data_IF_667515858866
#
_entry.id   IF_667515858866
#
_cell.length_a   1.000
_cell.length_b   1.000
_cell.length_c   1.000
_cell.angle_alpha   90.00
_cell.angle_beta   90.00
_cell.angle_gamma   90.00
#
_symmetry.space_group_name_H-M   'P 1'
#
loop_
_entity.id
_entity.type
_entity.pdbx_description
1 polymer ?
#
# COMPACT_ATOMS: atom_id res chain seq x y z
N UNK A 1 -39.53 4.61 -23.47
CA UNK A 1 -38.40 3.89 -22.14
C UNK A 1 -37.52 5.52 -21.90
N UNK A 2 -38.25 6.11 -20.54
CA UNK A 2 -36.89 6.65 -19.87
C UNK A 2 -35.86 6.21 -19.42
N UNK A 3 -34.94 5.98 -19.57
CA UNK A 3 -33.70 5.60 -18.64
C UNK A 3 -34.05 6.87 -17.77
N UNK A 4 -34.14 6.21 -16.18
CA UNK A 4 -34.06 6.87 -15.33
C UNK A 4 -32.01 6.67 -15.02
N UNK A 5 -31.77 7.96 -15.43
CA UNK A 5 -30.22 8.31 -14.98
C UNK A 5 -30.18 8.82 -13.69
N UNK A 6 -30.07 7.68 -12.81
CA UNK A 6 -29.42 7.54 -11.33
C UNK A 6 -28.49 8.19 -11.68
N UNK A 7 -27.86 9.17 -10.82
CA UNK A 7 -26.67 10.07 -10.47
C UNK A 7 -26.08 9.66 -9.63
N UNK A 8 -24.96 8.66 -9.70
CA UNK A 8 -24.14 7.64 -9.09
C UNK A 8 -24.07 8.68 -7.50
N UNK A 9 -23.74 10.21 -7.45
CA UNK A 9 -23.85 10.77 -6.08
C UNK A 9 -24.67 10.74 -5.93
N UNK A 10 -26.42 10.46 -6.10
CA UNK A 10 -27.39 10.77 -5.52
C UNK A 10 -27.60 9.10 -4.67
N UNK A 11 -27.07 8.32 -4.93
CA UNK A 11 -26.73 6.96 -4.20
C UNK A 11 -26.57 6.95 -2.81
N UNK A 12 -26.87 6.13 -1.69
CA UNK A 12 -26.44 6.22 0.05
C UNK A 12 -25.17 5.94 0.18
N UNK A 13 -23.83 6.51 1.05
CA UNK A 13 -22.70 6.13 1.36
C UNK A 13 -22.60 4.77 0.86
N UNK A 14 -23.45 4.16 1.96
CA UNK A 14 -23.11 2.70 2.03
C UNK A 14 -23.10 2.03 0.71
N UNK A 15 -23.88 2.12 -0.57
CA UNK A 15 -23.85 1.64 -1.71
C UNK A 15 -22.64 2.17 -2.55
N UNK A 16 -22.29 3.57 -2.21
CA UNK A 16 -20.65 4.04 -2.60
C UNK A 16 -19.69 3.60 -2.19
N UNK A 17 -19.74 3.24 -0.90
CA UNK A 17 -18.59 1.97 -0.16
C UNK A 17 -18.68 0.60 -0.70
N UNK A 18 -19.36 0.07 -0.96
CA UNK A 18 -19.98 -1.29 -1.92
C UNK A 18 -19.51 -0.91 -3.24
N UNK A 19 -19.14 -0.09 -4.11
CA UNK A 19 -18.51 0.41 -5.41
C UNK A 19 -17.45 0.46 -5.48
N UNK A 20 -17.18 1.30 -4.83
CA UNK A 20 -15.53 2.03 -3.98
C UNK A 20 -14.72 0.70 -3.92
N UNK A 21 -14.94 -0.28 -2.99
CA UNK A 21 -14.29 -1.27 -2.49
C UNK A 21 -14.43 -2.89 -3.18
N UNK A 22 -14.82 -1.93 -5.14
CA UNK A 22 -14.97 -3.67 -5.65
C UNK A 22 -13.71 -2.92 -6.70
N UNK A 23 -13.54 -1.94 -6.84
CA UNK A 23 -12.33 -1.15 -8.04
C UNK A 23 -11.17 -1.42 -7.05
N UNK A 24 -10.22 -0.86 -7.95
CA UNK A 24 -8.75 -0.78 -7.23
C UNK A 24 -8.42 0.42 -6.61
N UNK A 25 -8.26 0.34 -5.17
CA UNK A 25 -8.15 1.39 -4.42
C UNK A 25 -7.30 2.38 -4.29
N UNK A 26 -5.85 2.06 -5.37
CA UNK A 26 -4.75 3.29 -5.33
C UNK A 26 -5.37 4.09 -6.65
N UNK A 27 -6.32 3.44 -7.78
CA UNK A 27 -6.66 4.18 -9.01
C UNK A 27 -8.07 5.04 -8.46
N UNK A 28 -8.77 4.44 -7.64
CA UNK A 28 -9.70 5.25 -7.11
C UNK A 28 -9.48 6.69 -6.10
N UNK A 29 -8.50 6.42 -5.37
CA UNK A 29 -7.92 7.27 -4.37
C UNK A 29 -6.97 8.22 -5.39
N UNK A 30 -6.39 7.75 -6.72
CA UNK A 30 -5.54 8.72 -7.03
C UNK A 30 -6.97 9.31 -8.34
N UNK A 31 -7.90 9.32 -8.93
CA UNK A 31 -8.48 9.81 -9.45
C UNK A 31 -9.58 10.87 -8.45
N UNK A 32 -9.62 10.45 -7.19
CA UNK A 32 -10.02 11.33 -6.94
C UNK A 32 -9.58 12.35 -5.86
N UNK A 33 -8.12 12.29 -5.77
CA UNK A 33 -7.27 13.67 -5.30
C UNK A 33 -8.02 14.87 -5.62
N UNK A 34 -7.99 15.40 -7.33
CA UNK A 34 -8.01 16.42 -7.70
C UNK A 34 -9.59 16.51 -7.92
N UNK A 35 -10.72 15.63 -7.49
CA UNK A 35 -11.74 15.79 -7.78
C UNK A 35 -12.69 17.03 -6.68
N UNK A 36 -13.04 18.23 -7.15
CA UNK A 36 -13.59 18.89 -6.17
C UNK A 36 -14.67 18.62 -5.46
N UNK A 37 -14.75 17.21 -5.07
CA UNK A 37 -16.53 16.49 -4.57
C UNK A 37 -15.47 16.36 -2.88
N UNK A 38 -16.16 16.83 -2.06
CA UNK A 38 -15.45 16.92 -0.84
C UNK A 38 -16.52 15.49 -0.09
N UNK A 39 -17.74 14.99 -0.64
CA UNK A 39 -18.31 14.23 -0.46
C UNK A 39 -17.42 12.56 -0.60
N UNK A 40 -17.46 12.47 -1.96
CA UNK A 40 -16.45 11.82 -2.35
C UNK A 40 -15.03 11.60 -1.61
N UNK A 41 -14.38 12.64 -1.48
CA UNK A 41 -13.29 12.81 -1.03
C UNK A 41 -13.58 12.28 0.65
N UNK A 42 -14.54 12.08 1.27
CA UNK A 42 -14.58 11.73 2.81
C UNK A 42 -14.85 10.40 2.93
N UNK A 43 -15.47 9.69 1.47
CA UNK A 43 -15.82 8.29 1.59
C UNK A 43 -14.32 7.55 1.66
N UNK A 44 -13.68 8.23 0.33
CA UNK A 44 -12.70 7.38 0.39
C UNK A 44 -11.37 7.46 1.51
N UNK A 45 -11.46 8.57 2.13
CA UNK A 45 -10.89 8.63 3.00
C UNK A 45 -11.29 7.91 4.39
N UNK A 46 -12.83 7.24 4.43
CA UNK A 46 -12.94 6.67 5.68
C UNK A 46 -12.25 5.40 5.74
N UNK A 47 -11.72 4.70 6.43
CA UNK A 47 -11.00 3.78 7.24
C UNK A 47 -11.57 2.50 6.59
N UNK A 48 -12.45 1.97 6.28
CA UNK A 48 -13.63 0.83 5.73
C UNK A 48 -12.77 1.08 4.31
N UNK A 49 -12.14 1.94 3.66
CA UNK A 49 -11.54 2.01 2.25
C UNK A 49 -10.02 2.03 2.12
N UNK A 50 -9.58 2.50 3.14
CA UNK A 50 -8.61 3.15 3.23
C UNK A 50 -7.21 2.37 3.78
N UNK A 51 -8.23 1.18 5.04
CA UNK A 51 -7.25 0.18 6.10
C UNK A 51 -6.04 -0.86 5.45
N UNK A 52 -6.20 -1.08 3.60
CA UNK A 52 -5.58 -1.85 3.34
C UNK A 52 -5.02 -1.28 1.62
N UNK A 53 -4.41 -0.93 1.70
CA UNK A 53 -3.64 -0.53 0.24
C UNK A 53 -2.99 -1.00 -0.69
N UNK A 54 -3.41 -1.52 -1.85
CA UNK A 54 -2.74 -2.58 -2.78
C UNK A 54 -1.94 -2.12 -4.00
N UNK A 55 -0.45 -1.63 -3.89
CA UNK A 55 0.48 -1.66 -4.78
C UNK A 55 0.79 -2.32 -5.94
N UNK A 56 0.07 -3.71 -6.07
CA UNK A 56 -0.03 -4.92 -6.98
C UNK A 56 0.16 -4.70 -8.14
N UNK A 57 0.12 -4.69 -9.16
CA UNK A 57 -0.66 -4.34 -10.37
C UNK A 57 -1.30 -5.61 -10.91
N UNK A 58 -2.69 -5.62 -11.20
CA UNK A 58 -3.76 -6.45 -11.42
C UNK A 58 -3.15 -6.99 -12.62
N UNK A 59 -2.74 -6.15 -13.52
CA UNK A 59 -2.11 -6.88 -15.34
C UNK A 59 -0.96 -8.01 -14.93
N UNK A 60 -0.15 -7.64 -14.10
CA UNK A 60 1.16 -7.91 -13.95
C UNK A 60 2.52 -7.37 -15.08
N UNK A 61 1.37 -6.69 -16.41
CA UNK A 61 2.00 -6.15 -17.83
C UNK A 61 2.88 -4.79 -17.49
N UNK A 62 2.96 -4.40 -16.01
CA UNK A 62 3.57 -2.63 -15.98
C UNK A 62 3.38 -2.58 -14.59
N UNK A 63 4.54 -2.16 -13.99
CA UNK A 63 4.42 -1.79 -12.36
C UNK A 63 4.12 -0.44 -12.13
N UNK A 64 3.12 0.03 -11.09
CA UNK A 64 2.70 1.56 -11.51
C UNK A 64 3.98 2.85 -11.25
N UNK A 65 3.19 3.04 -12.47
CA UNK A 65 3.75 4.31 -12.87
C UNK A 65 4.75 4.89 -12.25
N UNK A 66 5.90 5.52 -11.99
CA UNK A 66 6.41 6.11 -10.74
C UNK A 66 6.11 7.55 -10.75
N UNK A 67 5.50 8.57 -11.72
CA UNK A 67 4.76 9.49 -11.80
C UNK A 67 3.83 9.57 -10.93
N UNK A 68 2.64 8.32 -11.23
CA UNK A 68 1.63 8.09 -10.27
C UNK A 68 2.33 7.78 -8.88
N UNK A 69 3.29 7.09 -8.98
CA UNK A 69 3.44 6.70 -7.11
C UNK A 69 4.09 7.62 -6.57
N UNK A 70 5.27 8.54 -7.11
CA UNK A 70 5.27 9.97 -6.49
C UNK A 70 4.89 10.77 -5.66
N UNK A 71 3.18 11.05 -6.77
CA UNK A 71 2.22 12.30 -6.63
C UNK A 71 1.31 11.64 -5.51
N UNK A 72 1.36 10.14 -5.84
CA UNK A 72 0.06 9.62 -4.48
C UNK A 72 1.13 9.10 -3.38
N UNK A 73 2.72 9.24 -3.28
CA UNK A 73 3.39 9.27 -1.82
C UNK A 73 2.99 10.35 -1.14
N UNK A 74 3.40 11.76 -2.29
CA UNK A 74 3.28 12.96 -1.88
C UNK A 74 1.72 13.57 -1.67
N UNK A 75 0.75 13.73 -2.45
CA UNK A 75 -0.66 14.29 -2.43
C UNK A 75 -1.68 13.36 -1.83
N UNK A 76 -1.68 11.59 -1.13
CA UNK A 76 -2.58 11.13 -1.36
C UNK A 76 -2.30 10.74 0.34
N UNK A 77 -1.09 9.86 0.51
CA UNK A 77 -0.60 9.09 1.60
C UNK A 77 -0.50 9.86 3.13
N UNK A 78 0.06 10.77 2.99
CA UNK A 78 0.18 11.70 3.94
C UNK A 78 -1.57 12.48 4.48
N UNK A 79 -2.91 12.19 3.70
CA UNK A 79 -3.88 12.72 4.32
C UNK A 79 -4.50 10.87 5.13
N UNK A 80 -3.98 9.87 4.50
CA UNK A 80 -5.13 8.77 4.84
C UNK A 80 -4.10 7.90 5.66
N UNK A 81 -3.10 8.08 5.91
CA UNK A 81 -1.82 7.42 6.39
C UNK A 81 -2.28 6.80 8.44
N UNK A 82 -2.67 7.41 9.01
CA UNK A 82 -3.68 7.24 9.92
C UNK A 82 -4.37 6.61 9.86
N UNK A 83 -4.93 5.86 8.94
CA UNK A 83 -6.00 4.81 8.21
C UNK A 83 -5.38 3.53 8.10
N UNK A 84 -4.59 3.56 7.46
CA UNK A 84 -3.49 2.10 6.81
C UNK A 84 -3.36 1.71 8.14
N UNK A 85 -3.79 0.27 7.76
CA UNK A 85 -3.16 -0.84 8.78
C UNK A 85 -2.37 -1.83 8.21
N UNK A 86 -2.53 -2.06 6.46
CA UNK A 86 -2.29 -3.26 5.89
C UNK A 86 -1.76 -2.38 4.38
N UNK A 87 -0.32 -2.49 4.04
CA UNK A 87 0.57 -2.49 3.29
C UNK A 87 0.57 -3.70 1.80
N UNK A 88 0.26 -3.70 0.78
CA UNK A 88 0.40 -5.01 -0.03
C UNK A 88 1.56 -3.74 -1.40
N UNK A 89 2.65 -4.46 -0.88
CA UNK A 89 3.79 -3.90 -2.06
C UNK A 89 4.22 -4.49 -2.64
N UNK A 90 4.55 -4.48 -3.81
CA UNK A 90 6.31 -4.71 -4.78
C UNK A 90 7.25 -3.92 -3.85
N UNK A 91 9.24 -4.95 -4.17
CA UNK A 91 9.97 -4.07 -3.94
C UNK A 91 9.91 -3.16 -4.63
N UNK A 92 9.95 -2.65 -5.84
CA UNK A 92 9.83 -1.56 -6.25
C UNK A 92 9.21 0.23 -5.69
N UNK A 93 7.91 -0.26 -4.88
CA UNK A 93 7.70 1.09 -3.99
C UNK A 93 7.54 1.22 -2.74
N UNK A 94 8.12 -0.05 -2.50
CA UNK A 94 8.30 0.07 -1.14
C UNK A 94 8.99 1.09 0.00
N UNK A 95 9.89 1.45 -1.07
CA UNK A 95 10.69 2.54 -0.45
C UNK A 95 9.89 3.80 -0.10
N UNK A 96 9.33 4.36 -1.23
CA UNK A 96 8.64 5.52 -1.40
C UNK A 96 7.56 5.86 -0.57
N UNK A 97 6.85 4.36 -0.88
CA UNK A 97 5.75 4.54 0.16
C UNK A 97 5.84 4.69 1.93
N UNK A 98 6.82 3.55 2.22
CA UNK A 98 7.24 3.76 3.47
C UNK A 98 8.11 4.65 4.41
N UNK A 99 8.80 5.75 3.08
CA UNK A 99 9.20 7.13 3.55
C UNK A 99 7.81 8.18 3.47
N UNK A 100 6.68 7.87 2.53
CA UNK A 100 5.85 9.05 2.60
C UNK A 100 5.34 9.64 3.55
N UNK A 101 4.91 8.84 5.05
CA UNK A 101 4.22 9.30 5.89
C UNK A 101 4.58 8.17 7.35
N UNK A 102 4.09 8.40 8.42
CA UNK A 102 4.21 8.16 9.95
C UNK A 102 3.08 6.98 9.77
N UNK A 103 3.46 5.66 9.80
CA UNK A 103 1.49 5.14 9.52
C UNK A 103 1.63 4.29 10.93
N UNK A 104 0.91 5.09 11.81
CA UNK A 104 1.19 4.43 13.44
C UNK A 104 0.04 2.99 13.50
N UNK A 105 -0.72 3.11 12.63
CA UNK A 105 -1.38 2.31 12.57
C UNK A 105 -1.60 0.70 11.61
N UNK A 106 -0.09 1.09 11.16
CA UNK A 106 0.73 -0.62 9.97
C UNK A 106 0.76 -1.33 11.01
N UNK A 107 -0.49 -2.49 10.74
CA UNK A 107 -0.17 -3.60 11.47
C UNK A 107 0.65 -4.66 10.32
N UNK A 108 0.54 -4.49 9.58
CA UNK A 108 0.75 -5.66 8.24
C UNK A 108 1.85 -5.30 7.24
N UNK A 109 2.71 -5.78 6.73
CA UNK A 109 3.41 -5.30 5.32
C UNK A 109 3.66 -7.24 4.72
N UNK A 110 2.95 -6.84 3.34
CA UNK A 110 2.89 -7.86 2.22
C UNK A 110 3.88 -7.50 1.16
N UNK A 111 4.74 -7.90 1.01
CA UNK A 111 5.52 -7.88 -0.25
C UNK A 111 5.65 -8.85 -1.06
N UNK A 112 5.54 -8.75 -2.27
CA UNK A 112 5.24 -9.45 -3.16
C UNK A 112 6.54 -9.73 -4.39
N UNK A 113 6.34 -10.78 -4.84
CA UNK A 113 7.71 -10.90 -6.02
C UNK A 113 9.09 -10.67 -5.00
N UNK A 114 8.86 -10.15 -3.74
CA UNK A 114 10.44 -10.41 -2.66
C UNK A 114 11.37 -11.28 -2.29
N UNK A 115 11.67 -12.28 -4.08
CA UNK A 115 12.57 -13.30 -3.58
C UNK A 115 13.86 -12.91 -2.64
N UNK A 116 14.50 -14.17 -2.08
CA UNK A 116 15.66 -14.00 -1.41
C UNK A 116 16.86 -13.58 -2.77
N UNK A 117 16.97 -13.39 -3.87
CA UNK A 117 18.03 -12.71 -4.64
C UNK A 117 17.49 -10.85 -4.63
N UNK A 118 16.21 -10.93 -5.01
CA UNK A 118 15.49 -9.53 -4.89
C UNK A 118 16.05 -8.59 -3.25
N UNK A 119 15.86 -9.71 -2.31
CA UNK A 119 16.08 -8.76 -0.89
C UNK A 119 17.54 -9.26 -0.74
N UNK A 120 18.30 -9.94 -0.88
CA UNK A 120 19.83 -9.61 -1.27
C UNK A 120 20.27 -8.78 -1.95
N UNK A 121 19.85 -8.38 -3.11
CA UNK A 121 20.30 -7.37 -4.34
C UNK A 121 19.99 -5.90 -3.63
N UNK A 122 18.63 -5.55 -2.88
CA UNK A 122 17.77 -4.64 -2.16
C UNK A 122 18.45 -3.99 -0.92
N UNK A 123 19.09 -4.93 -0.43
CA UNK A 123 19.78 -5.08 0.66
C UNK A 123 21.24 -4.75 0.66
N UNK A 124 21.98 -5.33 -0.43
CA UNK A 124 23.47 -4.98 -0.59
C UNK A 124 23.90 -3.80 -1.87
N UNK A 125 22.69 -3.35 -2.08
CA UNK A 125 22.63 -2.28 -3.76
C UNK A 125 22.22 -0.77 -2.86
N UNK A 126 21.90 -1.20 -2.03
CA UNK A 126 21.46 -0.21 -0.84
C UNK A 126 22.13 0.18 0.51
N UNK A 127 22.83 -0.78 0.73
CA UNK A 127 24.22 -0.58 1.54
C UNK A 127 24.99 0.46 1.54
N UNK A 128 25.34 1.18 0.64
CA UNK A 128 25.58 2.49 0.63
C UNK A 128 24.91 3.58 1.00
N UNK A 129 23.40 3.50 0.39
CA UNK A 129 22.69 4.68 0.13
C UNK A 129 22.09 4.74 1.90
N UNK A 130 22.24 3.11 2.28
CA UNK A 130 21.17 3.24 4.11
C UNK A 130 22.63 3.60 4.68
N UNK A 131 23.37 3.33 4.97
CA UNK A 131 24.82 3.89 5.69
C UNK A 131 24.44 5.88 5.77
N UNK A 132 24.21 6.21 4.70
CA UNK A 132 23.77 7.36 4.77
C UNK A 132 22.46 8.11 5.21
N UNK A 133 21.62 6.96 5.03
CA UNK A 133 19.92 7.49 4.73
C UNK A 133 19.82 6.58 6.69
N UNK A 134 20.42 6.71 7.82
CA UNK A 134 19.91 6.02 9.30
C UNK A 134 18.33 6.32 9.31
N UNK A 135 18.10 7.32 9.12
CA UNK A 135 16.40 7.96 9.09
C UNK A 135 15.60 6.71 8.51
N UNK A 136 16.00 6.77 7.27
CA UNK A 136 15.01 5.20 6.31
C UNK A 136 15.39 3.77 6.80
N UNK A 137 16.87 3.56 7.52
CA UNK A 137 16.91 2.43 8.07
C UNK A 137 16.51 1.88 9.10
N UNK A 138 16.20 3.50 10.09
CA UNK A 138 15.22 3.07 11.35
C UNK A 138 14.17 2.80 11.34
N UNK A 139 13.56 3.99 10.50
CA UNK A 139 12.28 3.97 9.74
C UNK A 139 11.51 2.10 9.64
N UNK A 140 12.57 2.01 8.41
CA UNK A 140 12.42 -0.08 7.81
C UNK A 140 12.18 -0.79 9.14
N UNK A 141 13.22 -0.86 10.03
CA UNK A 141 13.38 -1.11 11.40
C UNK A 141 12.21 -1.09 12.20
N UNK A 142 11.69 0.33 12.38
CA UNK A 142 11.12 0.59 13.56
C UNK A 142 10.17 -0.28 12.78
N UNK A 143 9.24 0.02 11.51
CA UNK A 143 8.42 -0.92 10.94
C UNK A 143 8.11 -2.49 11.16
N UNK A 144 9.57 -3.05 10.86
CA UNK A 144 9.51 -4.23 11.23
C UNK A 144 9.53 -4.62 12.36
N UNK A 145 9.69 -3.89 13.16
CA UNK A 145 9.82 -4.01 14.59
C UNK A 145 8.42 -3.87 15.52
N UNK A 146 7.67 -3.22 14.84
CA UNK A 146 6.50 -3.22 15.04
C UNK A 146 5.16 -3.89 14.93
N UNK A 147 5.33 -4.41 13.71
CA UNK A 147 4.67 -5.37 13.07
C UNK A 147 4.38 -6.55 13.77
N UNK A 148 2.73 -6.85 13.90
CA UNK A 148 2.34 -7.74 14.95
C UNK A 148 2.90 -9.14 13.98
N UNK A 149 3.13 -9.11 12.34
CA UNK A 149 3.58 -9.96 11.16
C UNK A 149 3.70 -9.39 10.06
N UNK A 150 4.92 -10.16 9.74
CA UNK A 150 5.42 -9.83 8.90
C UNK A 150 5.62 -10.76 7.61
N UNK A 151 5.52 -10.55 6.87
CA UNK A 151 4.55 -12.10 5.66
C UNK A 151 5.20 -11.39 4.39
N UNK A 152 6.44 -12.35 4.40
CA UNK A 152 7.08 -12.24 3.22
C UNK A 152 5.98 -13.58 1.96
N UNK A 153 5.50 -12.86 0.76
CA UNK A 153 4.44 -14.00 -0.15
C UNK A 153 5.92 -13.87 -1.12
N UNK A 154 6.38 -14.84 -1.32
CA UNK A 154 7.59 -15.47 -2.12
C UNK A 154 6.10 -16.05 -2.91
N UNK A 155 5.60 -15.71 -3.85
CA UNK A 155 4.91 -15.54 -5.15
C UNK A 155 6.14 -16.35 -6.16
N UNK A 156 6.16 -17.22 -6.23
CA UNK A 156 6.93 -18.34 -7.05
C UNK A 156 6.18 -18.67 -8.14
N UNK A 157 6.02 -18.08 -9.79
CA UNK A 157 5.41 -18.07 -10.83
C UNK A 157 4.53 -19.47 -11.48
N UNK A 158 5.43 -20.59 -10.37
CA UNK A 158 4.79 -21.76 -10.23
C UNK A 158 3.36 -21.76 -9.16
N UNK A 159 2.24 -22.35 -9.28
CA UNK A 159 0.97 -21.93 -8.59
C UNK A 159 1.19 -23.08 -7.56
N UNK A 160 2.30 -23.13 -6.80
CA UNK A 160 2.44 -23.38 -4.91
C UNK A 160 2.54 -21.56 -4.43
N UNK A 161 1.65 -21.19 -3.81
CA UNK A 161 1.71 -20.51 -2.73
C UNK A 161 2.50 -21.09 -1.35
N UNK A 162 3.70 -20.80 -1.40
CA UNK A 162 4.62 -20.98 -0.25
C UNK A 162 4.57 -19.96 0.70
N UNK A 163 3.77 -20.05 1.68
CA UNK A 163 3.64 -18.80 2.38
C UNK A 163 4.78 -18.94 3.61
N UNK A 164 5.65 -18.09 3.17
CA UNK A 164 6.50 -18.09 4.16
C UNK A 164 6.06 -17.09 5.64
N UNK A 165 5.88 -17.08 6.80
CA UNK A 165 5.18 -16.22 7.92
C UNK A 165 6.94 -16.16 8.68
N UNK A 166 7.09 -14.99 8.37
CA UNK A 166 8.04 -14.24 9.42
C UNK A 166 7.57 -13.83 10.84
N UNK A 167 7.51 -14.87 11.62
CA UNK A 167 6.94 -14.40 13.12
C UNK A 167 8.84 -13.78 14.12
N UNK A 168 8.39 -12.72 13.82
CA UNK A 168 9.80 -12.34 14.64
C UNK A 168 9.66 -13.03 16.07
N UNK A 169 11.47 -13.66 16.29
CA UNK A 169 11.22 -14.02 17.70
C UNK A 169 11.61 -13.24 18.79
N UNK A 170 10.37 -13.06 19.67
CA UNK A 170 10.08 -12.32 20.99
C UNK A 170 11.69 -12.20 21.60
N UNK A 171 12.64 -13.27 21.20
CA UNK A 171 14.27 -12.71 22.23
C UNK A 171 14.87 -12.07 21.54
N UNK A 172 14.94 -10.67 22.55
CA UNK A 172 16.17 -9.46 22.41
C UNK A 172 15.67 -9.28 23.54
N UNK A 173 16.16 -9.96 25.18
CA UNK A 173 16.27 -9.08 26.30
C UNK A 173 17.96 -9.04 26.49
#
# INVERSE_FOLDING_TARGET
>A
MSRSNVNLLDLPDAILLIILKKLNNIDVLYSLIDVNNEHLNSLAQEKIFSDTLNFVSIDNVSAIDQEKLDRFCKDILPKIHENIKCFILEPISMECILLAADYRNLTELKLINFTQEVALNYFTKNRGRFIHNSHLQNKILLYMSRLHSFTFYISTYDDTDDLFRYVPSQDIQ
#
